data_IF_098244382418
#
_entry.id   IF_098244382418
#
_cell.length_a   1.000
_cell.length_b   1.000
_cell.length_c   1.000
_cell.angle_alpha   90.00
_cell.angle_beta   90.00
_cell.angle_gamma   90.00
#
_symmetry.space_group_name_H-M   'P 1'
#
loop_
_entity.id
_entity.type
_entity.pdbx_description
1 polymer ?
#
# COMPACT_ATOMS: atom_id res chain seq x y z
N UNK A 1 -47.04 9.59 -16.26
CA UNK A 1 -46.39 9.16 -15.33
C UNK A 1 -44.76 8.99 -16.14
N UNK A 2 -44.10 10.20 -16.31
CA UNK A 2 -42.59 9.96 -16.71
C UNK A 2 -41.96 9.15 -15.70
N UNK A 3 -41.12 7.93 -16.38
CA UNK A 3 -40.19 7.82 -15.46
C UNK A 3 -39.15 8.39 -14.96
N UNK A 4 -38.47 9.06 -14.11
CA UNK A 4 -36.98 9.51 -14.41
C UNK A 4 -36.33 8.33 -14.44
N UNK A 5 -35.01 8.33 -15.20
CA UNK A 5 -34.15 6.80 -15.04
C UNK A 5 -33.47 7.86 -13.86
N UNK A 6 -32.42 6.64 -12.78
CA UNK A 6 -31.66 7.08 -12.02
C UNK A 6 -30.71 7.80 -13.05
N UNK A 7 -30.00 8.94 -13.33
CA UNK A 7 -28.86 9.08 -13.58
C UNK A 7 -27.39 8.22 -12.63
N UNK A 8 -26.78 6.62 -13.44
CA UNK A 8 -26.17 6.44 -13.05
C UNK A 8 -25.13 7.64 -12.22
N UNK A 9 -24.39 7.78 -11.44
CA UNK A 9 -23.70 8.90 -10.76
C UNK A 9 -22.21 7.57 -11.45
N UNK A 10 -21.39 7.91 -13.02
CA UNK A 10 -20.30 7.62 -12.84
C UNK A 10 -19.27 8.12 -11.81
N UNK A 11 -19.02 7.46 -11.08
CA UNK A 11 -17.78 7.61 -10.02
C UNK A 11 -16.56 7.57 -10.85
N UNK A 12 -16.14 8.83 -11.04
CA UNK A 12 -15.10 9.65 -12.31
C UNK A 12 -13.92 8.78 -10.88
N UNK A 13 -13.32 7.69 -10.73
CA UNK A 13 -12.55 6.87 -10.46
C UNK A 13 -11.41 6.95 -11.10
N UNK A 14 -10.85 8.12 -11.84
CA UNK A 14 -9.92 8.58 -12.62
C UNK A 14 -8.85 9.22 -11.44
N UNK A 15 -9.02 9.42 -10.07
CA UNK A 15 -8.64 10.10 -9.08
C UNK A 15 -7.78 9.44 -7.59
N UNK A 16 -8.15 8.37 -8.07
CA UNK A 16 -8.04 7.66 -6.85
C UNK A 16 -6.53 7.06 -6.57
N UNK A 17 -5.81 7.23 -5.87
CA UNK A 17 -4.63 6.28 -5.63
C UNK A 17 -4.27 5.29 -5.13
N UNK A 18 -3.53 4.10 -5.83
CA UNK A 18 -3.34 3.03 -5.72
C UNK A 18 -3.12 2.56 -4.40
N UNK A 19 -4.29 2.10 -3.95
CA UNK A 19 -3.89 2.00 -2.32
C UNK A 19 -2.86 -0.20 -2.59
N UNK A 20 -1.61 0.50 -1.87
CA UNK A 20 -0.52 -0.59 -1.99
C UNK A 20 -0.27 -0.59 0.11
N UNK A 21 -0.68 -1.34 0.33
CA UNK A 21 -0.64 -1.64 1.92
C UNK A 21 0.03 -2.79 2.19
N UNK A 22 0.92 -2.65 3.60
CA UNK A 22 1.56 -3.71 4.20
C UNK A 22 0.99 -3.79 5.48
N UNK A 23 0.48 -5.47 5.92
CA UNK A 23 -0.09 -5.65 6.85
C UNK A 23 1.04 -6.68 7.64
N UNK A 24 1.30 -6.14 9.04
CA UNK A 24 1.69 -6.60 10.44
C UNK A 24 1.07 -7.60 11.14
N UNK A 25 1.40 -8.84 11.28
CA UNK A 25 0.36 -9.66 12.12
C UNK A 25 1.37 -10.22 13.39
N UNK A 26 0.68 -10.05 14.33
CA UNK A 26 1.07 -10.25 15.12
C UNK A 26 0.00 -11.68 16.03
N UNK A 27 0.84 -12.34 16.02
CA UNK A 27 -0.28 -14.48 16.18
C UNK A 27 -0.60 -14.09 17.67
N UNK A 28 0.19 -12.94 18.59
CA UNK A 28 0.05 -13.84 19.92
C UNK A 28 -1.31 -13.25 20.59
N UNK A 29 -2.13 -12.11 19.97
CA UNK A 29 -2.98 -11.09 20.66
C UNK A 29 -2.10 -10.23 21.69
N UNK A 30 -2.55 -9.40 22.31
CA UNK A 30 -2.18 -8.22 23.18
C UNK A 30 -1.68 -6.61 22.71
N UNK A 31 -1.77 -5.74 23.29
CA UNK A 31 -0.82 -4.80 22.55
C UNK A 31 0.87 -4.88 22.16
N UNK A 32 0.77 -4.39 21.20
CA UNK A 32 2.07 -4.99 20.11
C UNK A 32 2.88 -3.53 19.87
N UNK A 33 3.31 -3.92 19.00
CA UNK A 33 4.10 -2.19 18.21
C UNK A 33 5.57 -3.00 17.26
N UNK A 34 5.62 -2.63 16.02
CA UNK A 34 6.47 -3.18 15.18
C UNK A 34 6.86 -2.15 14.62
N UNK A 35 8.12 -1.31 15.13
CA UNK A 35 8.70 -0.61 13.66
C UNK A 35 9.52 -1.31 12.94
N UNK A 36 9.54 -0.62 11.59
CA UNK A 36 10.29 -1.38 10.48
C UNK A 36 10.97 -0.02 9.89
N UNK A 37 11.95 -0.53 8.89
CA UNK A 37 12.30 0.25 7.53
C UNK A 37 11.74 -0.12 6.28
N UNK A 38 11.07 -0.01 5.43
CA UNK A 38 10.50 -0.70 4.48
C UNK A 38 11.42 0.25 3.24
N UNK A 39 11.85 -0.56 1.95
CA UNK A 39 12.74 0.38 1.01
C UNK A 39 11.98 -0.75 -0.29
N UNK A 40 11.33 0.47 -0.74
CA UNK A 40 10.39 -0.21 -2.20
C UNK A 40 11.30 0.28 -3.70
N UNK A 41 11.48 -0.66 -4.29
CA UNK A 41 11.43 -0.45 -5.93
C UNK A 41 10.11 -0.83 -6.54
N UNK A 42 9.86 0.40 -7.88
CA UNK A 42 9.07 0.14 -8.26
C UNK A 42 9.94 0.00 -9.97
N UNK A 43 9.21 -0.95 -10.38
CA UNK A 43 10.12 -1.20 -12.06
C UNK A 43 9.18 -0.03 -13.20
N UNK A 44 10.18 0.15 -13.45
CA UNK A 44 9.98 1.12 -15.20
C UNK A 44 11.01 0.91 -16.05
N UNK A 45 10.70 1.54 -16.74
CA UNK A 45 11.15 1.34 -18.39
C UNK A 45 12.24 1.95 -18.58
N UNK A 46 12.15 3.30 -18.27
CA UNK A 46 13.02 4.63 -18.12
C UNK A 46 13.66 4.47 -17.13
N UNK A 47 13.18 4.72 -15.44
CA UNK A 47 14.32 4.62 -14.64
C UNK A 47 13.12 4.44 -13.51
N UNK A 48 14.01 3.38 -12.69
CA UNK A 48 13.37 2.49 -11.50
C UNK A 48 13.26 3.72 -10.47
N UNK A 49 12.53 3.58 -9.64
CA UNK A 49 12.15 4.43 -8.42
C UNK A 49 12.44 3.82 -7.00
N UNK A 50 13.31 4.04 -6.53
CA UNK A 50 13.26 4.06 -5.10
C UNK A 50 12.58 4.76 -3.99
N UNK A 51 12.30 4.07 -3.26
CA UNK A 51 11.66 4.81 -1.59
C UNK A 51 12.26 4.15 -0.82
N UNK A 52 12.49 4.64 0.55
CA UNK A 52 12.74 4.05 2.02
C UNK A 52 11.52 4.46 2.90
N UNK A 53 11.00 3.83 3.46
CA UNK A 53 9.83 4.69 4.32
C UNK A 53 10.17 3.71 5.82
N UNK A 54 10.51 4.83 7.04
CA UNK A 54 10.24 4.05 8.11
C UNK A 54 8.69 4.00 8.93
N UNK A 55 8.14 2.77 8.97
CA UNK A 55 6.75 2.30 9.04
C UNK A 55 6.47 2.21 10.77
N UNK A 56 5.20 2.48 11.10
CA UNK A 56 5.04 1.61 12.68
C UNK A 56 4.17 0.81 12.31
N UNK A 57 4.06 -0.63 13.10
CA UNK A 57 2.73 -1.32 13.19
C UNK A 57 2.60 -1.45 14.61
N UNK A 58 1.16 -1.42 14.86
CA UNK A 58 0.58 -1.35 15.95
C UNK A 58 -0.78 -1.99 16.07
N UNK A 59 -1.77 -2.00 17.08
CA UNK A 59 -3.01 -3.01 16.61
C UNK A 59 -3.82 -2.88 15.32
N UNK A 60 -3.85 -1.65 14.78
CA UNK A 60 -4.41 -1.51 13.69
C UNK A 60 -4.09 -2.06 12.05
N UNK A 61 -2.64 -2.77 12.65
CA UNK A 61 -1.72 -3.89 11.73
C UNK A 61 -1.53 -3.42 10.30
N UNK A 62 -2.10 -2.31 9.64
CA UNK A 62 -1.75 -1.94 8.65
C UNK A 62 -1.72 -0.66 8.19
N UNK A 63 -1.06 -0.47 7.33
CA UNK A 63 0.29 1.14 6.45
C UNK A 63 -0.05 0.80 5.63
N UNK A 64 -0.36 2.14 5.11
CA UNK A 64 -0.51 2.54 3.46
C UNK A 64 1.51 2.41 2.96
N UNK A 65 2.00 1.96 2.04
CA UNK A 65 3.32 2.13 1.80
C UNK A 65 3.72 2.67 0.72
N UNK A 66 2.42 3.08 -0.58
CA UNK A 66 2.25 4.42 -1.47
C UNK A 66 1.50 5.17 -1.65
N UNK A 67 1.91 6.15 -1.60
CA UNK A 67 1.37 7.37 -1.45
C UNK A 67 1.17 7.90 -2.52
N UNK A 68 2.11 8.33 -3.46
CA UNK A 68 2.55 8.89 -4.85
C UNK A 68 1.83 8.25 -6.20
N UNK A 69 1.23 7.15 -5.76
CA UNK A 69 0.71 6.57 -7.06
C UNK A 69 -0.96 6.68 -6.95
N UNK A 70 -1.26 7.00 -8.29
CA UNK A 70 -2.49 7.25 -9.07
C UNK A 70 -2.36 6.65 -10.00
N UNK A 71 -4.24 6.30 -9.91
CA UNK A 71 -4.09 4.82 -10.95
C UNK A 71 -4.15 5.53 -12.70
N UNK A 72 -4.42 6.66 -13.27
CA UNK A 72 -4.17 7.02 -14.36
C UNK A 72 -2.49 7.20 -14.81
N UNK A 73 -1.92 7.80 -13.65
CA UNK A 73 -0.18 7.84 -13.85
C UNK A 73 0.42 6.15 -14.04
N UNK A 74 -0.56 5.64 -13.17
CA UNK A 74 0.03 3.72 -13.48
C UNK A 74 -0.13 3.14 -14.78
N UNK A 75 -1.77 3.36 -15.20
CA UNK A 75 -2.05 2.79 -16.99
C UNK A 75 -1.68 3.84 -18.35
N UNK A 76 -1.35 4.91 -18.00
CA UNK A 76 -0.30 5.41 -18.49
C UNK A 76 0.89 5.09 -19.35
N UNK A 77 0.67 4.39 -20.67
CA UNK A 77 1.59 3.92 -20.94
C UNK A 77 2.86 4.57 -21.24
N UNK A 78 3.14 5.69 -21.56
CA UNK A 78 4.15 6.77 -21.74
C UNK A 78 4.68 6.65 -20.60
N UNK A 79 3.92 6.39 -19.29
CA UNK A 79 5.31 6.60 -17.77
C UNK A 79 6.06 5.48 -17.64
N UNK A 80 5.71 4.26 -18.07
CA UNK A 80 6.73 3.08 -18.38
C UNK A 80 6.65 2.68 -17.50
N UNK A 81 5.48 2.54 -16.55
CA UNK A 81 5.31 1.32 -15.30
C UNK A 81 4.45 -0.05 -15.50
N UNK A 82 4.17 -0.07 -16.96
CA UNK A 82 3.13 -1.07 -17.55
C UNK A 82 4.47 -1.63 -18.12
N UNK A 83 5.17 -3.02 -17.49
CA UNK A 83 5.89 -3.85 -18.32
C UNK A 83 5.37 -5.20 -18.52
N UNK A 84 5.06 -5.49 -19.58
CA UNK A 84 4.51 -6.67 -19.98
C UNK A 84 3.54 -6.71 -19.55
N UNK A 85 2.30 -5.89 -19.42
CA UNK A 85 1.23 -5.86 -19.00
C UNK A 85 0.78 -5.89 -17.51
N UNK A 86 2.12 -5.93 -16.61
CA UNK A 86 2.29 -5.88 -15.33
C UNK A 86 2.81 -4.63 -14.79
N UNK A 87 2.70 -4.43 -13.59
CA UNK A 87 3.26 -3.65 -12.73
C UNK A 87 4.34 -4.51 -11.33
N UNK A 88 5.10 -3.84 -11.55
CA UNK A 88 6.28 -4.71 -10.54
C UNK A 88 6.70 -3.61 -9.59
N UNK A 89 6.47 -3.91 -8.19
CA UNK A 89 6.80 -3.70 -6.90
C UNK A 89 7.88 -4.87 -6.77
N UNK A 90 9.13 -4.37 -5.54
CA UNK A 90 9.89 -5.02 -5.12
C UNK A 90 9.73 -4.46 -3.57
N UNK A 91 9.97 -5.05 -2.72
CA UNK A 91 10.02 -4.26 -1.21
C UNK A 91 10.46 -4.93 -0.39
N UNK A 92 11.74 -4.60 -0.02
CA UNK A 92 12.49 -5.38 1.48
C UNK A 92 12.08 -4.74 2.66
N UNK A 93 11.43 -5.65 3.84
CA UNK A 93 11.14 -5.11 5.00
C UNK A 93 12.15 -5.17 5.75
N UNK A 94 12.69 -4.17 6.97
CA UNK A 94 13.55 -4.48 7.95
C UNK A 94 13.16 -4.00 9.39
N UNK A 95 12.95 -4.85 10.10
CA UNK A 95 12.50 -5.00 11.58
C UNK A 95 13.45 -4.02 12.47
N UNK A 96 12.94 -3.21 13.00
CA UNK A 96 14.21 -2.21 13.84
C UNK A 96 13.59 -2.96 14.87
N UNK A 97 12.38 -3.20 15.46
CA UNK A 97 12.29 -3.54 17.05
C UNK A 97 10.93 -3.85 16.99
N UNK A 98 10.46 -5.16 17.76
CA UNK A 98 9.06 -5.27 18.03
C UNK A 98 9.00 -5.47 20.02
N UNK A 99 8.14 -4.72 19.78
CA UNK A 99 7.53 -4.66 21.37
C UNK A 99 6.41 -5.46 21.71
N UNK A 100 6.60 -5.93 22.18
CA UNK A 100 5.21 -7.27 22.98
C UNK A 100 5.12 -6.91 24.47
N UNK A 101 3.77 -6.60 25.06
CA UNK A 101 2.79 -7.01 26.53
C UNK A 101 2.59 -8.66 25.93
N UNK A 102 3.68 -9.44 26.54
CA UNK A 102 2.91 -10.29 26.87
C UNK A 102 1.86 -10.97 27.81
N UNK A 103 0.46 -11.78 27.35
CA UNK A 103 -0.37 -11.71 27.95
C UNK A 103 -0.51 -13.03 29.30
N UNK A 104 -0.72 -11.87 29.97
CA UNK A 104 0.09 -12.90 31.98
C UNK A 104 -0.76 -13.75 32.26
N UNK A 105 0.25 -14.95 32.30
CA UNK A 105 0.09 -16.39 32.01
C UNK A 105 -1.31 -16.72 32.64
N UNK A 106 -2.26 -17.41 32.71
CA UNK A 106 -3.41 -18.02 32.86
C UNK A 106 -3.31 -18.70 34.23
#
# INVERSE_FOLDING_TARGET
IAGVRPSEEEDDDSDKPVDFTLTCINQLGGKWKCETVIELVTFNTKRDRYEEKRLTFDNDNCVHALDWWYWPGLVNTKNGYIIKNKVVVEYTVKIICSEGIEPAPI
#
